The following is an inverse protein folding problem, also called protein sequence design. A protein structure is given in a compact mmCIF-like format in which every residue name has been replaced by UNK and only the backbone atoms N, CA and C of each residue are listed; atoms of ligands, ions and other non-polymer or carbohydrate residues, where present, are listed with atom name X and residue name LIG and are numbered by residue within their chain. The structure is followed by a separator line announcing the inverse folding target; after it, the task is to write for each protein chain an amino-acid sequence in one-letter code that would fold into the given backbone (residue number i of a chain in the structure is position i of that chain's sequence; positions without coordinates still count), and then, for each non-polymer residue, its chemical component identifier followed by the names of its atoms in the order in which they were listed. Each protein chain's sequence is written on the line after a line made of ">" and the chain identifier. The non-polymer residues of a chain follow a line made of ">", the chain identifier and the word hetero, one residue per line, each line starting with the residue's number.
data_IF_212293648048
#
_entry.id   IF_212293648048
#
_cell.length_a   1.000
_cell.length_b   1.000
_cell.length_c   1.000
_cell.angle_alpha   90.00
_cell.angle_beta   90.00
_cell.angle_gamma   90.00
#
_symmetry.space_group_name_H-M   'P 1'
#
loop_
_entity.id
_entity.type
_entity.pdbx_description
1 polymer ?
#
# COMPACT_ATOMS: atom_id res chain seq x y z
N UNK A 1 7.50 -7.64 21.37
CA UNK A 1 7.27 -7.72 19.87
C UNK A 1 7.24 -7.49 18.93
N UNK A 2 8.03 -8.10 18.14
CA UNK A 2 8.47 -7.77 16.99
C UNK A 2 7.66 -7.00 16.04
N UNK A 3 7.99 -5.57 15.32
CA UNK A 3 7.44 -4.96 14.31
C UNK A 3 7.75 -5.83 13.11
N UNK A 4 6.37 -5.91 12.11
CA UNK A 4 6.84 -5.85 10.57
C UNK A 4 7.88 -5.34 10.19
N UNK A 5 8.12 -5.96 9.52
CA UNK A 5 9.36 -4.75 8.76
C UNK A 5 9.05 -4.04 7.53
N UNK A 6 8.42 -4.80 6.71
CA UNK A 6 7.91 -4.52 5.20
C UNK A 6 6.43 -5.19 4.93
N UNK A 7 5.73 -4.74 4.15
CA UNK A 7 4.32 -5.35 3.97
C UNK A 7 3.74 -4.39 2.59
N UNK A 8 3.88 -5.55 1.53
CA UNK A 8 3.55 -5.27 0.25
C UNK A 8 1.85 -5.14 -0.21
N UNK A 9 1.42 -4.48 -0.10
CA UNK A 9 0.01 -4.33 -0.13
C UNK A 9 -0.39 -3.93 -2.08
N UNK A 10 -1.78 -4.61 -2.26
CA UNK A 10 -2.15 -4.47 -3.72
C UNK A 10 -2.87 -3.01 -3.19
N UNK A 11 -2.31 -1.96 -4.23
CA UNK A 11 -3.57 -0.45 -3.83
C UNK A 11 -5.33 -0.76 -3.93
N UNK A 12 -5.63 -0.03 -3.16
CA UNK A 12 -7.67 -0.77 -3.35
C UNK A 12 -7.84 0.63 -3.67
N UNK A 13 -9.07 1.26 -3.81
CA UNK A 13 -9.57 2.19 -4.36
C UNK A 13 -10.11 2.79 -2.59
N UNK A 14 -10.25 1.83 -2.20
CA UNK A 14 -11.06 2.02 -0.61
C UNK A 14 -10.30 2.58 0.15
N UNK A 15 -10.05 4.00 0.38
CA UNK A 15 -8.40 5.01 1.07
C UNK A 15 -8.46 4.05 2.53
N UNK A 16 -10.20 3.76 3.34
CA UNK A 16 -9.64 3.04 4.40
C UNK A 16 -8.82 1.68 4.40
N UNK A 17 -8.99 1.05 3.40
CA UNK A 17 -8.45 -0.14 3.47
C UNK A 17 -6.61 -0.10 3.23
N UNK A 18 -6.73 0.49 2.68
CA UNK A 18 -4.76 1.22 2.33
C UNK A 18 -4.74 1.47 3.69
N UNK A 19 -4.64 2.05 4.52
CA UNK A 19 -4.76 2.92 5.67
C UNK A 19 -4.65 1.91 6.65
N UNK A 20 -5.76 0.81 7.32
CA UNK A 20 -5.73 0.08 7.63
C UNK A 20 -4.51 -1.20 7.85
N UNK A 21 -3.50 -1.30 6.76
CA UNK A 21 -2.79 -1.87 7.09
C UNK A 21 -1.77 -1.64 7.84
N UNK A 22 -1.59 -0.13 7.74
CA UNK A 22 -0.80 0.83 9.11
C UNK A 22 -1.10 0.42 10.32
N UNK A 23 -2.49 0.27 10.76
CA UNK A 23 -3.05 0.71 12.00
C UNK A 23 -3.16 -0.78 12.54
N UNK A 24 -3.20 -2.02 11.57
CA UNK A 24 -3.24 -3.72 12.47
C UNK A 24 -1.67 -3.97 12.74
N UNK A 25 -0.92 -3.55 11.25
CA UNK A 25 0.43 -4.17 11.61
C UNK A 25 1.50 -3.12 12.10
N UNK A 26 1.09 -2.59 12.13
CA UNK A 26 2.25 -1.16 12.29
C UNK A 26 3.55 -1.54 11.95
N UNK A 27 3.42 -1.35 10.28
CA UNK A 27 4.91 -1.77 9.51
C UNK A 27 6.02 -1.32 9.30
N UNK A 28 7.09 -0.73 9.49
CA UNK A 28 8.33 0.09 9.11
C UNK A 28 8.20 0.41 7.39
N UNK A 29 7.64 0.07 6.91
CA UNK A 29 7.61 0.13 5.45
C UNK A 29 6.19 -0.71 4.84
N UNK A 30 5.42 0.30 3.69
CA UNK A 30 4.53 -0.19 3.05
C UNK A 30 4.73 -0.14 1.91
N UNK A 31 4.50 -0.97 0.96
CA UNK A 31 4.65 -1.09 -0.63
C UNK A 31 3.88 -1.04 -1.31
N UNK A 32 3.23 0.24 -1.74
CA UNK A 32 1.63 -0.22 -2.04
C UNK A 32 2.02 -0.74 -4.38
N UNK A 33 1.14 -1.62 -4.51
CA UNK A 33 1.42 -1.68 -6.59
C UNK A 33 0.02 -1.59 -6.46
N UNK A 34 -0.38 -1.18 -7.60
CA UNK A 34 -1.09 -0.47 -8.38
C UNK A 34 -0.77 -0.40 -9.76
N UNK A 35 -2.10 0.04 -10.68
CA UNK A 35 -2.17 0.09 -11.30
C UNK A 35 -2.47 1.75 -11.90
N UNK A 36 -1.97 2.61 -12.35
CA UNK A 36 -1.54 4.12 -12.31
C UNK A 36 -3.06 4.98 -12.57
N UNK A 37 -4.02 3.95 -12.88
CA UNK A 37 -5.88 4.29 -12.94
C UNK A 37 -6.13 3.82 -11.90
N UNK A 38 -5.96 3.21 -10.94
CA UNK A 38 -6.24 2.80 -9.66
C UNK A 38 -5.44 3.76 -8.25
N UNK A 39 -4.14 4.42 -8.29
CA UNK A 39 -3.49 4.78 -7.82
C UNK A 39 -3.21 6.67 -7.82
N UNK A 40 -4.63 7.15 -7.83
CA UNK A 40 -4.82 8.34 -7.84
C UNK A 40 -4.20 9.45 -6.85
N UNK A 41 -3.36 10.22 -7.52
CA UNK A 41 -2.46 11.17 -6.61
C UNK A 41 -3.53 11.07 -5.62
N UNK A 42 -4.16 12.72 -5.32
CA UNK A 42 -5.20 12.41 -4.09
C UNK A 42 -5.45 11.50 -3.35
N UNK A 43 -5.75 10.17 -3.53
CA UNK A 43 -5.72 8.99 -2.30
C UNK A 43 -4.06 8.73 -1.73
N UNK A 44 -3.30 8.73 -2.73
CA UNK A 44 -1.74 8.54 -2.42
C UNK A 44 -1.28 9.56 -1.81
N UNK A 45 -1.99 10.77 -1.87
CA UNK A 45 -1.62 12.20 -0.72
C UNK A 45 -2.53 12.00 0.94
N UNK A 46 -3.86 11.65 0.51
CA UNK A 46 -4.71 11.40 1.75
C UNK A 46 -3.80 10.18 2.61
N UNK A 47 -3.42 9.43 1.87
CA UNK A 47 -2.21 7.99 2.81
C UNK A 47 -0.94 8.90 3.51
N UNK A 48 -0.45 9.26 2.29
CA UNK A 48 0.85 10.28 2.98
C UNK A 48 0.69 10.94 4.03
N UNK A 49 -0.62 11.85 3.64
CA UNK A 49 -1.07 12.79 5.14
C UNK A 49 -1.21 11.74 6.66
N UNK A 50 -2.31 10.55 6.06
CA UNK A 50 -2.51 10.20 7.38
C UNK A 50 -1.53 9.47 8.14
N UNK A 51 -0.08 8.98 7.31
CA UNK A 51 0.21 8.02 7.92
C UNK A 51 1.69 9.35 8.55
N UNK A 52 1.78 10.80 8.14
CA UNK A 52 2.44 11.98 8.31
C UNK A 52 1.95 12.11 9.88
N UNK A 53 0.70 12.10 9.87
CA UNK A 53 -0.09 12.74 11.23
C UNK A 53 -0.05 11.17 12.22
N UNK A 54 -0.08 10.34 11.95
CA UNK A 54 -0.67 9.10 12.91
C UNK A 54 0.68 8.27 13.16
N UNK A 55 1.64 7.92 12.12
CA UNK A 55 2.41 6.74 12.14
C UNK A 55 3.70 7.23 11.08
N UNK A 56 4.68 8.73 12.13
CA UNK A 56 5.59 9.46 10.93
C UNK A 56 6.75 8.61 10.49
N UNK A 57 7.11 7.38 11.47
CA UNK A 57 8.13 6.39 10.96
C UNK A 57 8.05 5.67 10.06
N UNK A 58 6.54 5.31 9.58
CA UNK A 58 6.32 4.27 8.70
C UNK A 58 6.75 5.12 7.36
N UNK A 59 7.87 4.30 6.49
CA UNK A 59 8.00 4.93 5.11
C UNK A 59 6.96 3.85 3.98
N UNK A 60 6.60 5.15 3.34
CA UNK A 60 5.29 4.50 1.87
C UNK A 60 6.37 4.65 0.96
N UNK A 61 5.72 3.43 0.03
CA UNK A 61 6.52 3.22 -1.64
C UNK A 61 5.38 2.86 -2.33
N UNK A 62 5.07 3.68 -3.31
CA UNK A 62 4.15 3.05 -4.38
C UNK A 62 4.89 2.87 -5.41
N UNK A 63 4.54 1.16 -5.77
CA UNK A 63 5.15 1.05 -7.18
C UNK A 63 3.91 1.04 -8.28
N UNK A 64 3.99 1.35 -9.38
CA UNK A 64 2.82 1.07 -10.69
C UNK A 64 3.34 0.05 -11.47
N UNK A 65 2.46 -0.53 -11.88
CA UNK A 65 2.54 -2.18 -12.28
C UNK A 65 1.38 -2.21 -13.26
N UNK A 66 2.18 -2.62 -14.89
CA UNK A 66 1.13 -2.42 -16.01
C UNK A 66 0.17 -3.31 -15.29
N UNK A 67 -1.17 -3.17 -15.89
CA UNK A 67 -2.74 -4.31 -15.53
C UNK A 67 -2.42 -5.64 -15.47
N UNK A 68 -1.76 -6.31 -16.77
CA UNK A 68 -0.69 -7.50 -17.07
C UNK A 68 -0.21 -8.05 -16.22
N UNK A 69 0.76 -7.29 -15.26
CA UNK A 69 1.97 -8.16 -14.89
C UNK A 69 1.30 -7.91 -13.60
N UNK A 70 0.08 -7.22 -12.86
CA UNK A 70 -0.52 -7.30 -12.03
C UNK A 70 -1.68 -8.38 -12.11
N UNK A 71 -2.22 -8.40 -13.00
CA UNK A 71 -2.71 -9.83 -13.61
C UNK A 71 -2.29 -11.12 -12.55
N UNK A 72 -0.67 -11.39 -13.61
CA UNK A 72 -0.11 -12.16 -13.46
C UNK A 72 0.64 -12.40 -11.47
N UNK A 73 0.76 -11.34 -10.86
CA UNK A 73 1.22 -11.51 -9.82
C UNK A 73 -0.08 -11.94 -8.74
N UNK A 74 -1.12 -11.57 -9.20
CA UNK A 74 -1.88 -11.88 -8.41
C UNK A 74 -2.60 -13.49 -8.58
N UNK A 75 -2.65 -13.84 -10.01
CA UNK A 75 -2.27 -15.20 -10.26
C UNK A 75 -1.27 -16.00 -9.54
N UNK A 76 -0.08 -15.77 -9.71
CA UNK A 76 1.01 -16.60 -9.01
C UNK A 76 0.49 -16.53 -7.39
N UNK A 77 -0.05 -15.64 -7.12
CA UNK A 77 0.06 -15.91 -5.21
C UNK A 77 -1.52 -16.58 -5.05
N UNK A 78 -2.08 -16.39 -6.02
CA UNK A 78 -3.77 -17.30 -5.92
C UNK A 78 -3.22 -19.03 -6.56
N UNK A 79 -2.50 -18.90 -6.73
CA UNK A 79 -2.08 -20.44 -7.40
C UNK A 79 -0.69 -21.27 -6.76
#
# INVERSE_FOLDING_TARGET
>A
MERTKAIVKFFSQEPIENVMVMMKYMPERVIFLGHKDNMITKQIRDIEQFRDHKYPDVELEFIEVPKDDLDNIIGTLAG
#
